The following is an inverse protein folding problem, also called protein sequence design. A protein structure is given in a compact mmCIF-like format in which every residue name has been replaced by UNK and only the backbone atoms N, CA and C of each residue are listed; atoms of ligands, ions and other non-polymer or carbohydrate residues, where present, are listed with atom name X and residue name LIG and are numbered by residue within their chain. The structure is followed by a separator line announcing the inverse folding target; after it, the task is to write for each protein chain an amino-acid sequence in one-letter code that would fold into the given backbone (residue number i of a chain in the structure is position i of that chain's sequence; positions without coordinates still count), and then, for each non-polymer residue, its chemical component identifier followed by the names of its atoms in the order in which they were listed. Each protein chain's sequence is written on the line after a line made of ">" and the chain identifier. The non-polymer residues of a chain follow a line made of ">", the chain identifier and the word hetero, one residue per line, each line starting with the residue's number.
data_IF_076302307966
#
_entry.id   IF_076302307966
#
_cell.length_a   1.000
_cell.length_b   1.000
_cell.length_c   1.000
_cell.angle_alpha   90.00
_cell.angle_beta   90.00
_cell.angle_gamma   90.00
#
_symmetry.space_group_name_H-M   'P 1'
#
loop_
_entity.id
_entity.type
_entity.pdbx_description
1 polymer ?
#
# COMPACT_ATOMS: atom_id res chain seq x y z
N UNK A 1 -19.74 -14.98 -4.59
CA UNK A 1 -18.47 -14.10 -3.75
C UNK A 1 -17.52 -13.46 -5.05
N UNK A 2 -17.32 -12.85 -5.66
CA UNK A 2 -16.16 -12.66 -6.25
C UNK A 2 -14.92 -12.09 -5.41
N UNK A 3 -13.84 -12.12 -6.14
CA UNK A 3 -12.78 -11.59 -5.15
C UNK A 3 -12.13 -10.30 -6.28
N UNK A 4 -11.71 -9.15 -5.55
CA UNK A 4 -10.65 -8.27 -6.68
C UNK A 4 -9.62 -8.12 -5.49
N UNK A 5 -8.24 -8.32 -6.66
CA UNK A 5 -7.22 -7.99 -6.04
C UNK A 5 -6.08 -7.16 -6.40
N UNK A 6 -5.56 -6.04 -5.65
CA UNK A 6 -4.93 -4.79 -5.77
C UNK A 6 -3.79 -4.96 -5.25
N UNK A 7 -2.15 -5.54 -5.95
CA UNK A 7 -1.29 -6.10 -5.38
C UNK A 7 -0.06 -5.33 -6.04
N UNK A 8 0.49 -4.48 -5.50
CA UNK A 8 1.73 -3.74 -5.84
C UNK A 8 3.14 -3.65 -4.76
N UNK A 9 4.06 -3.58 -5.33
CA UNK A 9 5.65 -3.96 -5.01
C UNK A 9 5.97 -2.84 -5.41
N UNK A 10 6.52 -2.02 -4.17
CA UNK A 10 7.09 -1.07 -4.06
C UNK A 10 8.34 -0.90 -3.33
N UNK A 11 9.94 -0.25 -4.01
CA UNK A 11 10.79 -0.53 -3.47
C UNK A 11 11.56 0.31 -3.11
N UNK A 12 12.23 0.54 -2.01
CA UNK A 12 12.96 2.11 -1.33
C UNK A 12 13.91 1.84 -2.50
N UNK A 13 14.38 3.55 -3.13
CA UNK A 13 15.04 3.67 -3.35
C UNK A 13 15.84 5.27 -2.62
N UNK A 14 15.53 5.08 -1.89
CA UNK A 14 16.09 5.88 -0.66
C UNK A 14 17.38 5.22 0.15
N UNK A 15 18.75 6.35 -0.07
CA UNK A 15 19.65 5.58 1.13
C UNK A 15 19.54 5.34 2.05
N UNK A 16 18.73 6.16 2.82
CA UNK A 16 18.28 6.01 4.20
C UNK A 16 16.84 4.94 4.41
N UNK A 17 16.79 4.25 5.63
CA UNK A 17 16.30 3.53 6.54
C UNK A 17 15.27 4.29 6.55
N UNK A 18 13.28 3.17 6.82
CA UNK A 18 12.70 4.23 6.07
C UNK A 18 11.42 3.11 7.17
N UNK A 19 10.90 3.07 8.26
CA UNK A 19 9.64 2.05 8.44
C UNK A 19 8.50 2.54 7.99
N UNK A 20 7.82 1.80 7.32
CA UNK A 20 6.33 2.22 6.82
C UNK A 20 5.64 1.35 7.80
N UNK A 21 4.74 1.95 8.26
CA UNK A 21 3.43 1.32 9.42
C UNK A 21 2.34 1.78 8.82
N UNK A 22 1.88 2.05 7.47
CA UNK A 22 0.07 1.74 7.29
C UNK A 22 0.42 1.74 5.74
N UNK A 23 -0.57 0.77 4.67
CA UNK A 23 -1.24 0.95 3.64
C UNK A 23 -2.29 2.06 3.67
N UNK A 24 -2.29 2.78 2.46
CA UNK A 24 -3.71 2.96 2.03
C UNK A 24 -4.05 3.05 0.70
N UNK A 25 -5.53 2.70 0.18
CA UNK A 25 -6.12 2.52 -1.17
C UNK A 25 -6.92 4.12 -1.34
N UNK A 26 -6.21 4.82 -2.21
CA UNK A 26 -7.06 5.82 -2.88
C UNK A 26 -7.62 5.85 -4.02
N UNK A 27 -8.66 6.37 -4.49
CA UNK A 27 -9.15 6.58 -5.46
C UNK A 27 -8.50 7.39 -7.11
N UNK A 28 -7.68 7.82 -6.75
CA UNK A 28 -6.97 8.48 -7.32
C UNK A 28 -5.20 8.21 -7.58
N UNK A 29 -4.19 8.63 -8.25
CA UNK A 29 -3.23 8.56 -8.14
C UNK A 29 -2.70 10.37 -8.00
N UNK A 30 -3.19 10.83 -8.17
CA UNK A 30 -3.34 12.30 -8.63
C UNK A 30 -3.79 12.97 -7.54
N UNK A 31 -1.98 13.44 -6.26
CA UNK A 31 -2.24 13.77 -5.10
C UNK A 31 -3.62 14.69 -4.88
N UNK A 32 -3.44 15.91 -5.69
CA UNK A 32 -4.43 16.44 -5.77
C UNK A 32 -6.23 15.83 -5.89
N UNK A 33 -7.10 16.06 -5.19
CA UNK A 33 -8.13 15.55 -5.38
C UNK A 33 -8.45 14.05 -5.35
N UNK A 34 -7.00 13.65 -4.78
CA UNK A 34 -7.62 12.10 -4.23
C UNK A 34 -8.20 12.03 -2.69
N UNK A 35 -9.05 11.34 -2.38
CA UNK A 35 -9.79 10.72 -1.20
C UNK A 35 -9.15 9.11 -1.17
N UNK A 36 -8.65 8.96 0.54
CA UNK A 36 -8.50 7.36 0.76
C UNK A 36 -9.99 6.74 1.36
N UNK A 37 -9.73 5.39 0.76
CA UNK A 37 -10.64 4.90 0.19
C UNK A 37 -10.87 3.73 1.94
N UNK A 38 -9.77 3.45 1.55
CA UNK A 38 -9.20 2.26 3.22
C UNK A 38 -8.21 3.02 3.66
N UNK A 39 -7.62 2.17 5.07
CA UNK A 39 -6.32 2.64 5.28
C UNK A 39 -6.25 1.03 6.63
N UNK A 40 -5.11 0.63 6.31
CA UNK A 40 -4.65 -0.21 7.18
C UNK A 40 -3.15 0.09 8.11
N UNK A 41 -3.38 -0.40 9.41
CA UNK A 41 -2.09 0.25 9.96
C UNK A 41 -1.42 -1.16 10.99
N UNK A 42 -0.34 -1.46 10.41
CA UNK A 42 0.76 -2.53 10.80
C UNK A 42 1.54 -2.08 12.07
N UNK A 43 2.50 -3.56 12.53
CA UNK A 43 3.80 -3.30 12.84
C UNK A 43 4.76 -3.24 11.76
N UNK A 44 5.60 -2.09 12.34
CA UNK A 44 6.28 -1.28 11.35
C UNK A 44 7.46 -2.30 10.44
N UNK A 45 7.69 -1.74 9.10
CA UNK A 45 8.22 -3.02 8.18
C UNK A 45 9.61 -2.09 7.83
N UNK A 46 10.75 -1.73 8.16
CA UNK A 46 12.08 -1.29 8.24
C UNK A 46 12.00 -1.81 6.45
N UNK A 47 12.54 -0.67 5.73
CA UNK A 47 12.96 -0.77 4.41
C UNK A 47 14.50 -0.01 4.29
N UNK A 48 15.61 -0.45 4.03
CA UNK A 48 16.70 0.00 3.49
C UNK A 48 16.63 0.27 1.90
N UNK A 49 18.05 0.95 1.25
CA UNK A 49 18.05 1.17 0.15
C UNK A 49 18.05 -0.31 -1.20
N UNK A 50 17.13 -0.75 -1.91
CA UNK A 50 17.05 -1.77 -2.55
C UNK A 50 16.22 -2.93 -1.98
N UNK A 51 15.22 -2.64 -0.74
CA UNK A 51 14.35 -3.46 -0.07
C UNK A 51 13.56 -3.03 -0.65
N UNK A 52 12.39 -4.13 -0.97
CA UNK A 52 10.82 -4.31 -1.36
C UNK A 52 10.05 -4.46 -0.46
N UNK A 53 8.79 -3.78 -0.42
CA UNK A 53 7.39 -4.31 0.05
C UNK A 53 6.39 -5.04 -0.49
N UNK A 54 5.42 -5.50 -0.97
CA UNK A 54 4.48 -5.84 -1.54
C UNK A 54 3.15 -5.92 -0.75
N UNK A 55 2.33 -5.17 -0.89
CA UNK A 55 1.48 -4.36 -0.40
C UNK A 55 -0.03 -5.05 -1.58
N UNK A 56 -0.81 -6.24 -1.00
CA UNK A 56 -2.07 -6.70 -1.40
C UNK A 56 -3.36 -6.36 -0.64
N UNK A 57 -4.23 -5.67 -1.39
CA UNK A 57 -5.78 -5.33 -1.03
C UNK A 57 -6.55 -6.18 -1.57
N UNK A 58 -7.34 -7.09 -0.69
CA UNK A 58 -8.34 -8.37 -1.64
C UNK A 58 -9.96 -7.31 -1.20
N UNK A 59 -10.43 -7.05 -2.12
CA UNK A 59 -12.04 -6.65 -2.01
C UNK A 59 -12.70 -8.14 -1.86
N UNK A 60 -13.67 -8.32 -1.04
CA UNK A 60 -14.40 -9.32 -1.17
C UNK A 60 -16.07 -8.58 -1.66
N UNK A 61 -16.38 -8.99 -2.84
CA UNK A 61 -17.51 -8.41 -3.64
C UNK A 61 -18.56 -9.53 -3.81
N UNK A 62 -20.14 -9.22 -3.10
CA UNK A 62 -21.04 -9.83 -2.54
C UNK A 62 -22.18 -9.52 -2.84
N UNK A 63 -23.09 -10.22 -2.96
CA UNK A 63 -24.19 -9.40 -3.21
C UNK A 63 -25.27 -8.94 -1.61
#
# INVERSE_FOLDING_TARGET
>A
MSKIQLSETFTSADSSSHTITESGLFNSTTVSGSTMLARQVFTGVALSNGDSITITWTFTVGN
#
